data_IF_754396679407
#
_entry.id   IF_754396679407
#
_cell.length_a   1.000
_cell.length_b   1.000
_cell.length_c   1.000
_cell.angle_alpha   90.00
_cell.angle_beta   90.00
_cell.angle_gamma   90.00
#
_symmetry.space_group_name_H-M   'P 1'
#
loop_
_entity.id
_entity.type
_entity.pdbx_description
1 polymer ?
#
# COMPACT_ATOMS: atom_id res chain seq x y z
N UNK A 1 -13.84 -37.21 -33.09
CA UNK A 1 -14.71 -36.64 -34.59
C UNK A 1 -14.89 -34.72 -34.06
N UNK A 2 -13.29 -34.38 -34.91
CA UNK A 2 -13.39 -32.57 -34.54
C UNK A 2 -14.77 -32.18 -35.65
N UNK A 3 -15.76 -31.95 -35.48
CA UNK A 3 -16.29 -31.02 -36.01
C UNK A 3 -15.81 -29.61 -36.40
N UNK A 4 -15.45 -29.17 -37.78
CA UNK A 4 -14.69 -28.08 -38.54
C UNK A 4 -16.48 -26.75 -38.15
N UNK A 5 -14.87 -26.02 -38.00
CA UNK A 5 -16.11 -24.60 -37.41
C UNK A 5 -16.54 -24.01 -38.82
N UNK A 6 -15.92 -23.99 -39.71
CA UNK A 6 -16.69 -23.71 -41.23
C UNK A 6 -17.89 -24.34 -41.51
N UNK A 7 -18.62 -25.43 -40.55
CA UNK A 7 -20.13 -25.57 -40.97
C UNK A 7 -21.05 -24.91 -40.41
N UNK A 8 -20.82 -24.01 -39.62
CA UNK A 8 -21.93 -23.20 -38.61
C UNK A 8 -21.59 -22.22 -39.24
N UNK A 9 -21.20 -21.53 -39.76
CA UNK A 9 -21.28 -20.37 -40.09
C UNK A 9 -22.24 -20.38 -41.67
N UNK A 10 -23.10 -21.46 -42.02
CA UNK A 10 -23.96 -21.44 -42.94
C UNK A 10 -25.42 -21.28 -42.83
N UNK A 11 -25.74 -21.47 -41.57
CA UNK A 11 -27.37 -21.38 -40.83
C UNK A 11 -27.63 -20.15 -40.23
N UNK A 12 -28.40 -19.12 -40.00
CA UNK A 12 -28.36 -18.11 -39.84
C UNK A 12 -28.47 -17.53 -38.31
N UNK A 13 -28.04 -18.84 -37.43
CA UNK A 13 -28.09 -18.74 -35.90
C UNK A 13 -26.54 -18.95 -35.70
N UNK A 14 -25.69 -18.61 -36.51
CA UNK A 14 -24.51 -18.59 -36.15
C UNK A 14 -23.66 -17.21 -35.86
N UNK A 15 -24.12 -16.96 -36.20
CA UNK A 15 -23.66 -14.98 -35.40
C UNK A 15 -23.95 -14.84 -34.39
N UNK A 16 -24.89 -14.97 -34.18
CA UNK A 16 -25.49 -14.75 -32.00
C UNK A 16 -24.54 -15.51 -31.39
N UNK A 17 -24.44 -16.98 -31.67
CA UNK A 17 -23.87 -18.14 -31.32
C UNK A 17 -22.16 -17.75 -30.97
N UNK A 18 -21.82 -17.47 -31.99
CA UNK A 18 -19.90 -17.03 -32.08
C UNK A 18 -19.55 -16.06 -31.50
N UNK A 19 -20.84 -14.54 -31.39
CA UNK A 19 -20.62 -13.49 -30.57
C UNK A 19 -20.64 -13.34 -29.37
N UNK A 20 -21.71 -14.60 -28.64
CA UNK A 20 -22.08 -15.05 -27.40
C UNK A 20 -20.60 -15.66 -26.93
N UNK A 21 -20.16 -16.23 -27.77
CA UNK A 21 -18.94 -17.52 -27.15
C UNK A 21 -17.74 -16.26 -27.05
N UNK A 22 -17.43 -15.32 -28.11
CA UNK A 22 -16.47 -14.80 -27.99
C UNK A 22 -16.38 -13.33 -26.98
N UNK A 23 -17.70 -12.89 -26.71
CA UNK A 23 -17.85 -12.48 -25.27
C UNK A 23 -17.79 -13.25 -24.51
N UNK A 24 -17.97 -14.14 -23.94
CA UNK A 24 -17.85 -15.07 -22.53
C UNK A 24 -16.04 -15.35 -22.75
N UNK A 25 -15.23 -15.50 -24.21
CA UNK A 25 -14.44 -16.03 -23.37
C UNK A 25 -13.60 -14.58 -23.25
N UNK A 26 -13.86 -13.61 -23.90
CA UNK A 26 -13.34 -12.31 -23.77
C UNK A 26 -13.81 -11.81 -22.26
N UNK A 27 -14.59 -12.17 -21.79
CA UNK A 27 -15.19 -11.67 -20.24
C UNK A 27 -13.65 -12.49 -18.87
N UNK A 28 -14.18 -13.74 -19.54
CA UNK A 28 -13.27 -15.21 -18.61
C UNK A 28 -11.93 -14.76 -18.57
N UNK A 29 -11.61 -14.05 -19.92
CA UNK A 29 -9.87 -13.81 -19.73
C UNK A 29 -9.69 -11.99 -19.01
N UNK A 30 -10.50 -11.48 -19.21
CA UNK A 30 -10.69 -9.95 -18.37
C UNK A 30 -10.71 -10.33 -17.05
N UNK A 31 -11.46 -11.41 -16.63
CA UNK A 31 -11.46 -11.64 -15.20
C UNK A 31 -10.44 -12.17 -14.64
N UNK A 32 -9.57 -13.60 -15.57
CA UNK A 32 -8.09 -13.96 -15.16
C UNK A 32 -7.16 -12.68 -14.95
N UNK A 33 -7.21 -12.06 -15.83
CA UNK A 33 -6.08 -10.68 -15.60
C UNK A 33 -6.62 -9.85 -14.45
N UNK A 34 -7.49 -9.74 -14.38
CA UNK A 34 -8.06 -9.09 -12.94
C UNK A 34 -7.36 -9.74 -11.46
N UNK A 35 -7.49 -11.07 -11.98
CA UNK A 35 -7.07 -11.81 -10.75
C UNK A 35 -5.95 -11.93 -10.36
N UNK A 36 -5.46 -12.03 -11.87
CA UNK A 36 -3.71 -12.19 -11.72
C UNK A 36 -3.31 -10.57 -11.33
N UNK A 37 -3.60 -9.64 -11.60
CA UNK A 37 -3.30 -8.24 -11.59
C UNK A 37 -3.30 -8.48 -9.68
N UNK A 38 -4.54 -8.92 -9.08
CA UNK A 38 -4.67 -8.33 -7.63
C UNK A 38 -4.26 -9.88 -6.86
N UNK A 39 -3.57 -10.91 -7.41
CA UNK A 39 -2.55 -11.13 -6.73
C UNK A 39 -0.93 -11.47 -6.86
N UNK A 40 -0.94 -10.45 -7.65
CA UNK A 40 0.40 -9.50 -8.26
C UNK A 40 0.41 -8.71 -7.26
N UNK A 41 -0.53 -7.57 -6.78
CA UNK A 41 -0.38 -6.52 -6.21
C UNK A 41 -0.50 -7.03 -4.94
N UNK A 42 -1.05 -8.04 -4.38
CA UNK A 42 -0.94 -8.89 -3.27
C UNK A 42 0.29 -9.18 -2.27
N UNK A 43 1.39 -10.03 -3.55
CA UNK A 43 2.19 -10.42 -3.34
C UNK A 43 3.73 -9.12 -3.31
N UNK A 44 3.15 -7.89 -3.89
CA UNK A 44 3.89 -6.94 -3.51
C UNK A 44 3.79 -6.30 -2.43
N UNK A 45 2.44 -6.24 -2.00
CA UNK A 45 2.39 -5.67 -0.22
C UNK A 45 2.94 -6.44 0.40
N UNK A 46 2.41 -8.02 0.17
CA UNK A 46 2.94 -8.89 1.16
C UNK A 46 4.98 -9.03 1.40
N UNK A 47 5.39 -8.66 0.25
CA UNK A 47 7.20 -8.69 -0.24
C UNK A 47 7.59 -7.33 0.70
N UNK A 48 6.73 -5.99 0.60
CA UNK A 48 7.10 -4.55 0.96
C UNK A 48 6.90 -4.72 2.49
N UNK A 49 5.74 -5.39 2.92
CA UNK A 49 5.27 -5.52 4.60
C UNK A 49 6.43 -6.59 4.71
N UNK A 50 6.60 -7.33 4.21
CA UNK A 50 8.11 -8.14 5.18
C UNK A 50 9.42 -7.77 4.85
N UNK A 51 9.80 -6.46 3.68
CA UNK A 51 10.90 -5.76 3.76
C UNK A 51 10.97 -4.55 4.67
N UNK A 52 9.93 -3.79 4.78
CA UNK A 52 9.56 -2.91 5.86
C UNK A 52 9.68 -3.37 7.39
N UNK A 53 9.10 -5.08 7.49
CA UNK A 53 9.36 -5.03 8.99
C UNK A 53 11.07 -5.63 9.07
N UNK A 54 11.97 -6.23 8.18
CA UNK A 54 13.09 -6.51 8.37
C UNK A 54 13.82 -5.15 8.55
N UNK A 55 13.59 -4.72 7.83
CA UNK A 55 14.52 -3.32 7.78
C UNK A 55 14.00 -2.19 9.16
N UNK A 56 12.84 -2.38 10.10
CA UNK A 56 12.45 -2.29 11.12
C UNK A 56 13.36 -2.49 12.23
N UNK A 57 13.87 -4.08 11.71
CA UNK A 57 14.58 -5.04 13.06
C UNK A 57 16.43 -4.73 12.93
N UNK A 58 16.54 -3.68 11.71
CA UNK A 58 17.76 -3.76 11.60
C UNK A 58 18.56 -2.35 12.39
N UNK A 59 19.58 -2.82 12.46
CA UNK A 59 20.38 -1.55 13.41
C UNK A 59 20.35 -0.11 12.68
N UNK A 60 20.04 1.05 13.36
CA UNK A 60 19.94 1.98 12.96
C UNK A 60 21.12 2.45 11.96
N UNK A 61 21.61 2.70 10.88
CA UNK A 61 22.58 2.98 10.00
C UNK A 61 22.98 4.40 10.32
N UNK A 62 24.43 4.40 10.76
CA UNK A 62 24.68 6.34 11.01
C UNK A 62 24.32 6.80 9.96
N UNK A 63 23.13 7.33 9.83
CA UNK A 63 22.76 8.57 9.31
C UNK A 63 22.87 9.34 10.31
N UNK A 64 23.66 10.73 9.80
CA UNK A 64 23.61 11.88 10.74
C UNK A 64 22.04 12.13 11.31
N UNK A 65 22.17 12.11 12.42
CA UNK A 65 20.79 12.07 13.22
C UNK A 65 20.44 13.44 13.98
N UNK A 66 21.23 14.61 13.16
CA UNK A 66 21.12 16.06 14.05
C UNK A 66 20.29 16.77 13.01
N UNK A 67 19.79 16.36 11.95
CA UNK A 67 19.05 16.98 11.47
C UNK A 67 17.53 16.17 11.56
N UNK A 68 16.99 15.39 12.09
CA UNK A 68 16.24 14.20 12.24
C UNK A 68 15.05 15.15 13.41
N UNK A 69 13.74 14.88 12.23
CA UNK A 69 12.76 15.46 13.84
C UNK A 69 12.70 14.76 15.04
N UNK A 70 12.31 15.35 16.09
CA UNK A 70 12.81 14.70 17.54
C UNK A 70 11.89 13.39 17.70
N UNK A 71 11.98 12.22 17.31
CA UNK A 71 11.04 11.10 18.03
C UNK A 71 11.18 10.30 16.65
N UNK A 72 12.11 10.70 15.43
CA UNK A 72 11.93 9.91 14.37
C UNK A 72 13.68 9.37 13.95
N UNK A 73 13.34 8.30 13.87
CA UNK A 73 14.50 7.71 12.89
C UNK A 73 13.95 6.87 11.46
N UNK A 74 15.67 6.49 10.86
CA UNK A 74 15.59 6.62 9.76
C UNK A 74 15.67 4.82 9.41
N UNK A 75 14.96 4.28 8.35
CA UNK A 75 15.33 2.91 8.02
C UNK A 75 14.85 2.53 7.02
N UNK A 76 14.88 1.53 6.23
CA UNK A 76 14.91 1.45 4.98
C UNK A 76 15.73 -0.31 4.41
N UNK A 77 15.75 -0.64 3.23
CA UNK A 77 16.91 -1.91 2.98
C UNK A 77 18.36 -0.51 2.41
N UNK A 78 18.19 0.71 1.98
CA UNK A 78 19.45 0.79 1.34
C UNK A 78 18.60 2.82 2.06
N UNK A 79 19.18 2.90 3.34
CA UNK A 79 19.12 4.12 3.94
C UNK A 79 19.85 5.59 3.75
N UNK A 80 20.77 4.96 3.51
CA UNK A 80 22.30 5.48 3.08
C UNK A 80 22.19 5.90 1.86
N UNK A 81 21.38 5.59 0.60
CA UNK A 81 21.08 6.22 -0.63
C UNK A 81 20.36 7.20 -0.50
N UNK A 82 20.15 7.71 0.64
CA UNK A 82 18.81 8.93 0.66
C UNK A 82 19.58 9.80 2.06
N UNK A 83 19.03 11.08 1.59
CA UNK A 83 19.22 12.16 2.98
C UNK A 83 17.57 12.67 3.72
N UNK A 84 18.00 12.75 5.01
CA UNK A 84 16.77 13.32 5.35
C UNK A 84 16.58 14.78 6.33
N UNK A 85 15.69 14.89 6.67
CA UNK A 85 16.04 16.07 7.65
C UNK A 85 14.26 17.14 7.40
N UNK A 86 14.56 18.62 8.18
CA UNK A 86 13.87 19.70 8.02
C UNK A 86 13.91 20.42 7.34
N UNK A 87 12.97 20.65 6.47
CA UNK A 87 12.78 21.59 5.31
C UNK A 87 12.01 22.58 5.60
N UNK A 88 12.25 24.25 5.86
CA UNK A 88 11.54 25.49 5.95
C UNK A 88 11.95 26.21 5.28
N UNK A 89 11.52 25.86 4.14
CA UNK A 89 11.39 26.38 2.57
C UNK A 89 10.10 25.93 2.59
N UNK A 90 10.11 24.34 2.24
CA UNK A 90 9.07 23.77 1.81
C UNK A 90 7.85 23.18 3.15
N UNK A 91 7.07 23.86 3.35
CA UNK A 91 5.94 23.39 4.02
C UNK A 91 4.59 23.31 4.14
N UNK A 92 3.54 22.91 4.51
CA UNK A 92 2.25 23.22 4.66
C UNK A 92 1.64 23.57 5.70
N UNK A 93 2.27 23.54 6.37
CA UNK A 93 2.11 24.31 8.12
C UNK A 93 3.18 24.53 8.99
N UNK A 94 2.89 25.09 9.81
CA UNK A 94 3.92 24.83 11.21
C UNK A 94 5.12 25.57 10.45
N UNK A 95 6.53 25.60 10.44
CA UNK A 95 7.51 26.00 10.64
C UNK A 95 8.68 25.36 9.44
N UNK A 96 8.35 24.17 9.38
CA UNK A 96 9.25 23.39 8.48
C UNK A 96 8.41 21.80 8.07
N UNK A 97 8.70 21.12 6.99
CA UNK A 97 8.25 19.86 6.80
C UNK A 97 9.28 18.57 7.01
N UNK A 98 8.84 17.41 7.42
CA UNK A 98 10.26 16.46 7.22
C UNK A 98 10.99 15.75 5.64
N UNK A 99 11.85 15.64 5.30
CA UNK A 99 11.75 15.50 3.82
C UNK A 99 12.58 13.90 3.80
N UNK A 100 12.25 13.38 2.56
CA UNK A 100 13.41 12.32 2.12
C UNK A 100 13.80 12.60 0.76
N UNK A 101 14.81 12.70 0.24
CA UNK A 101 15.58 13.15 -0.68
C UNK A 101 16.41 11.88 -1.02
N UNK A 102 16.00 11.44 -2.69
CA UNK A 102 17.73 10.52 -3.13
C UNK A 102 18.30 11.00 -3.02
N UNK A 103 19.82 10.00 -3.28
CA UNK A 103 21.27 10.53 -3.59
C UNK A 103 21.34 10.10 -5.14
N UNK A 104 22.56 9.81 -6.12
CA UNK A 104 22.59 9.98 -7.24
C UNK A 104 22.32 8.00 -7.36
N UNK A 105 21.84 7.51 -7.79
CA UNK A 105 21.38 6.33 -8.14
C UNK A 105 21.17 5.38 -6.61
N UNK A 106 19.75 6.11 -6.30
CA UNK A 106 19.67 5.04 -5.52
C UNK A 106 19.36 3.76 -5.70
N UNK A 107 19.07 2.22 -4.60
CA UNK A 107 19.19 0.99 -5.27
C UNK A 107 17.83 0.42 -4.61
N UNK A 108 17.29 1.18 -3.69
CA UNK A 108 16.67 0.73 -3.23
C UNK A 108 14.93 1.44 -3.07
N UNK A 109 14.94 1.70 -1.55
CA UNK A 109 14.06 2.39 -0.66
C UNK A 109 14.69 2.76 1.06
N UNK A 110 14.28 4.40 1.26
CA UNK A 110 14.21 4.68 2.54
C UNK A 110 13.51 5.25 3.16
N UNK A 111 13.24 5.08 4.48
CA UNK A 111 12.02 5.40 4.90
C UNK A 111 12.15 6.15 6.38
N UNK A 112 11.34 7.03 7.08
CA UNK A 112 11.28 7.81 7.99
C UNK A 112 10.24 6.79 8.89
N UNK A 113 10.11 6.68 10.49
CA UNK A 113 9.55 6.40 11.11
C UNK A 113 9.60 6.75 12.52
N UNK A 114 8.52 6.75 12.65
CA UNK A 114 8.52 6.73 14.48
C UNK A 114 7.66 5.40 15.32
N UNK A 115 8.11 5.22 16.52
CA UNK A 115 7.22 3.95 16.79
C UNK A 115 7.13 4.54 18.14
N UNK A 116 5.53 3.36 19.05
CA UNK A 116 5.17 4.11 19.70
C UNK A 116 4.55 3.14 20.70
N UNK A 117 4.20 2.78 22.18
CA UNK A 117 3.33 2.16 22.68
C UNK A 117 1.76 2.08 21.96
N UNK A 118 1.39 0.49 22.14
CA UNK A 118 -0.15 0.52 21.30
C UNK A 118 -1.62 0.76 22.50
N UNK A 119 -0.97 1.01 23.59
CA UNK A 119 -1.19 0.58 25.11
C UNK A 119 -3.28 1.33 25.01
N UNK A 120 -3.07 2.63 24.16
CA UNK A 120 -4.39 3.33 24.46
C UNK A 120 -5.10 3.32 23.30
N UNK A 121 -4.70 2.50 22.41
CA UNK A 121 -5.27 2.08 20.90
C UNK A 121 -5.25 0.59 20.62
N UNK A 122 -4.97 -0.13 21.27
CA UNK A 122 -5.42 -1.54 21.55
C UNK A 122 -6.64 -1.77 20.91
N UNK A 123 -7.21 -2.78 20.23
CA UNK A 123 -8.71 -2.78 20.01
C UNK A 123 -9.72 -1.62 19.42
N UNK A 124 -8.77 -0.71 18.93
CA UNK A 124 -10.20 0.67 18.53
C UNK A 124 -9.38 0.55 17.48
N UNK A 125 -9.94 1.56 16.19
CA UNK A 125 -9.62 1.71 14.86
C UNK A 125 -8.94 2.73 14.55
N UNK A 126 -8.16 3.22 14.37
CA UNK A 126 -7.30 4.35 13.95
C UNK A 126 -7.31 5.01 12.56
N UNK A 127 -6.97 6.22 12.86
CA UNK A 127 -6.84 6.96 11.23
C UNK A 127 -5.60 7.52 11.48
N UNK A 128 -4.60 7.30 10.15
CA UNK A 128 -3.15 7.97 9.93
C UNK A 128 -3.06 9.11 8.80
N UNK A 129 -3.32 10.05 9.08
CA UNK A 129 -3.10 11.03 8.25
C UNK A 129 -1.40 11.76 8.26
N UNK A 130 -1.92 12.45 7.02
CA UNK A 130 -0.34 13.23 6.48
C UNK A 130 -0.61 14.24 5.04
N UNK A 131 0.26 15.29 5.39
CA UNK A 131 0.28 15.92 4.01
C UNK A 131 1.37 15.27 3.51
N UNK A 132 1.18 15.19 1.75
CA UNK A 132 2.48 15.06 1.25
C UNK A 132 2.71 15.28 -0.25
N UNK A 133 4.15 16.03 -0.39
CA UNK A 133 4.57 16.85 -1.72
C UNK A 133 5.27 16.16 -1.76
N UNK A 134 5.53 16.02 -3.46
CA UNK A 134 6.65 15.23 -4.36
C UNK A 134 7.30 15.67 -5.65
N UNK A 135 8.45 15.53 -5.41
CA UNK A 135 9.28 16.57 -6.38
C UNK A 135 10.10 15.49 -7.36
N UNK A 136 9.77 15.29 -8.81
CA UNK A 136 11.00 13.80 -9.48
C UNK A 136 10.95 12.80 -9.06
N UNK A 137 9.76 12.49 -8.41
CA UNK A 137 9.81 11.38 -7.67
C UNK A 137 9.41 9.83 -9.19
N UNK A 138 10.77 9.10 -9.54
CA UNK A 138 10.61 8.22 -10.47
C UNK A 138 10.06 6.82 -10.50
N UNK A 139 9.67 6.59 -9.18
CA UNK A 139 8.93 5.15 -8.42
C UNK A 139 8.01 5.52 -8.10
N UNK A 140 7.89 5.61 -6.57
CA UNK A 140 6.66 6.08 -5.46
C UNK A 140 7.03 6.21 -4.59
N UNK A 141 6.62 7.14 -3.96
CA UNK A 141 6.54 7.39 -2.23
C UNK A 141 4.90 6.58 -1.85
N UNK A 142 5.42 6.35 -0.50
CA UNK A 142 3.98 5.94 0.12
C UNK A 142 4.34 5.85 1.58
N UNK A 143 3.08 6.41 2.71
CA UNK A 143 2.70 6.01 3.74
C UNK A 143 2.19 4.56 4.23
N UNK A 144 2.53 4.04 5.74
CA UNK A 144 2.52 2.97 6.07
C UNK A 144 2.78 3.11 8.06
N UNK A 145 1.44 2.14 8.00
CA UNK A 145 1.39 1.89 9.66
C UNK A 145 1.28 0.48 9.79
N UNK A 146 1.74 0.05 10.57
CA UNK A 146 1.86 -1.32 11.08
C UNK A 146 2.08 -1.28 12.95
N UNK A 147 1.25 -2.55 12.85
CA UNK A 147 1.10 -2.88 14.65
C UNK A 147 1.81 -4.24 15.01
N UNK A 148 2.25 -4.34 15.56
CA UNK A 148 3.44 -5.48 16.03
C UNK A 148 3.13 -6.17 18.12
N UNK A 149 3.03 -7.44 17.90
CA UNK A 149 3.69 -8.02 19.33
C UNK A 149 4.62 -7.71 19.63
N UNK A 150 5.45 -8.61 20.33
CA UNK A 150 6.90 -8.80 21.07
C UNK A 150 7.22 -9.95 19.68
N UNK A 151 6.55 -10.48 19.07
CA UNK A 151 6.57 -11.88 18.58
C UNK A 151 6.84 -11.57 16.96
N UNK A 152 5.75 -10.85 16.36
CA UNK A 152 5.61 -10.53 15.03
C UNK A 152 4.62 -9.50 14.84
N UNK A 153 4.64 -9.00 13.67
CA UNK A 153 3.43 -8.12 12.93
C UNK A 153 2.04 -8.60 13.07
N UNK A 154 1.25 -7.92 13.69
CA UNK A 154 -0.32 -8.30 13.76
C UNK A 154 -0.91 -7.41 12.91
N UNK A 155 -1.12 -6.36 12.08
CA UNK A 155 -1.47 -5.48 11.06
C UNK A 155 -0.56 -4.66 10.52
N UNK A 156 -0.99 -4.34 9.08
CA UNK A 156 -0.29 -3.47 8.58
C UNK A 156 -1.09 -3.20 7.65
N UNK A 157 -0.68 -1.78 6.86
CA UNK A 157 -1.52 -1.05 6.02
C UNK A 157 -0.49 0.33 5.13
N UNK A 158 -0.79 0.20 4.27
CA UNK A 158 0.18 1.28 3.44
C UNK A 158 -0.82 1.47 2.41
N UNK A 159 -0.25 2.96 1.60
CA UNK A 159 -0.79 3.85 0.51
C UNK A 159 -0.02 3.55 -1.03
N UNK A 160 0.28 2.09 -0.96
CA UNK A 160 1.50 2.07 -2.00
C UNK A 160 0.84 1.21 -3.18
N UNK A 161 -0.35 1.23 -3.50
CA UNK A 161 -1.29 0.86 -4.23
C UNK A 161 -1.29 1.89 -5.42
N UNK A 162 -1.43 1.35 -6.74
CA UNK A 162 -1.48 2.11 -8.09
C UNK A 162 -2.17 3.47 -8.00
N UNK A 163 -3.00 3.19 -7.13
CA UNK A 163 -4.56 4.57 -6.98
C UNK A 163 -4.27 5.14 -5.70
N UNK A 164 -3.27 5.11 -4.59
CA UNK A 164 -2.95 6.00 -3.48
C UNK A 164 -1.36 6.24 -3.79
N UNK A 165 -0.91 5.49 -4.00
CA UNK A 165 0.74 6.06 -4.19
C UNK A 165 1.07 7.45 -5.17
N UNK A 166 2.47 8.26 -4.62
CA UNK A 166 2.56 9.07 -5.46
C UNK A 166 3.95 8.87 -6.18
N UNK A 167 3.85 9.76 -7.09
CA UNK A 167 5.04 9.61 -8.25
C UNK A 167 5.16 10.81 -8.78
N UNK A 168 5.87 11.02 -9.65
CA UNK A 168 6.66 12.56 -10.48
C UNK A 168 6.43 13.40 -9.71
N UNK A 169 6.08 14.78 -9.95
CA UNK A 169 6.26 16.09 -9.29
C UNK A 169 4.98 16.40 -8.70
N UNK A 170 4.28 16.38 -7.53
CA UNK A 170 2.83 16.99 -7.11
C UNK A 170 2.99 17.95 -6.33
N UNK A 171 2.08 18.44 -5.96
CA UNK A 171 1.55 19.64 -4.65
C UNK A 171 1.56 18.60 -3.19
N UNK A 172 1.23 19.85 -2.33
CA UNK A 172 0.51 18.88 -1.34
C UNK A 172 -0.43 17.85 -1.58
N UNK A 173 -0.39 16.79 -1.21
CA UNK A 173 -1.66 15.67 -1.33
C UNK A 173 -1.92 15.31 0.17
N UNK A 174 -3.34 15.01 0.56
CA UNK A 174 -3.78 14.07 1.95
C UNK A 174 -3.16 12.67 1.49
N UNK A 175 -2.74 12.15 2.35
CA UNK A 175 -2.70 10.60 2.54
C UNK A 175 -3.13 10.29 3.99
N UNK A 176 -3.90 8.74 3.57
CA UNK A 176 -4.53 8.14 5.05
C UNK A 176 -5.02 7.30 4.59
N UNK A 177 -4.43 6.30 5.94
CA UNK A 177 -4.99 5.32 6.33
C UNK A 177 -5.41 4.71 7.51
N UNK A 178 -6.43 3.79 7.52
CA UNK A 178 -7.51 3.64 8.73
C UNK A 178 -7.29 2.02 8.52
N UNK A 179 -6.91 1.71 9.92
CA UNK A 179 -6.87 0.25 9.99
C UNK A 179 -7.58 -0.35 11.79
N UNK A 180 -7.68 -1.11 12.11
CA UNK A 180 -8.06 -1.79 13.14
C UNK A 180 -6.74 -2.02 14.04
N UNK A 181 -6.63 -1.91 15.06
CA UNK A 181 -5.15 -2.12 16.22
C UNK A 181 -5.77 -2.92 16.69
N UNK A 182 -5.29 -4.19 16.41
CA UNK A 182 -5.33 -5.33 17.32
C UNK A 182 -5.07 -5.81 18.67
N UNK A 183 -6.53 -5.77 19.44
CA UNK A 183 -6.42 -6.43 21.09
C UNK A 183 -5.01 -6.71 21.42
N UNK A 184 -4.38 -7.40 20.91
CA UNK A 184 -3.10 -7.87 20.97
C UNK A 184 -1.46 -7.23 21.01
N UNK A 185 -1.86 -5.78 20.18
CA UNK A 185 -0.76 -5.42 19.90
C UNK A 185 -0.22 -4.36 21.21
N UNK A 186 1.05 -4.33 20.43
CA UNK A 186 2.07 -3.83 21.67
C UNK A 186 2.69 -2.26 21.44
N UNK A 187 2.88 -2.39 19.93
CA UNK A 187 3.65 -1.32 19.47
C UNK A 187 2.88 -0.97 18.11
N UNK A 188 2.90 0.53 17.71
CA UNK A 188 2.79 1.54 16.64
C UNK A 188 3.92 2.03 15.89
N UNK A 189 4.06 1.37 14.59
CA UNK A 189 4.81 2.12 13.59
C UNK A 189 4.32 2.79 12.76
N UNK A 190 4.67 4.05 12.17
CA UNK A 190 4.22 4.76 10.96
C UNK A 190 5.63 5.33 10.73
N UNK A 191 5.29 5.63 9.40
CA UNK A 191 6.18 6.43 8.52
C UNK A 191 6.29 7.15 7.42
N UNK A 192 6.80 7.12 6.25
CA UNK A 192 7.04 7.26 5.04
C UNK A 192 8.38 6.60 4.50
N UNK A 193 7.79 6.54 2.80
CA UNK A 193 9.49 5.78 2.59
C UNK A 193 9.45 6.38 1.05
N UNK A 194 10.34 6.87 0.12
CA UNK A 194 10.68 6.86 -0.91
C UNK A 194 11.65 5.97 -1.54
N UNK A 195 11.10 5.48 -2.41
CA UNK A 195 11.49 4.80 -3.18
C UNK A 195 12.06 5.32 -5.36
N UNK A 196 13.21 4.56 -5.57
CA UNK A 196 13.84 5.16 -6.74
C UNK A 196 14.27 7.08 -6.55
N UNK A 197 14.51 7.75 -7.42
CA UNK A 197 15.08 9.20 -7.36
C UNK A 197 14.12 10.25 -6.97
N UNK A 198 14.68 11.73 -6.33
CA UNK A 198 13.18 12.57 -6.50
C UNK A 198 13.21 13.02 -5.07
N UNK A 199 12.24 13.55 -4.12
CA UNK A 199 12.31 14.13 -3.39
C UNK A 199 10.40 13.84 -2.80
N UNK A 200 10.48 13.78 -1.38
CA UNK A 200 9.01 13.63 -0.99
C UNK A 200 9.23 14.51 0.30
N UNK A 201 8.50 15.47 0.50
CA UNK A 201 8.14 16.11 1.91
C UNK A 201 7.09 15.90 2.33
N UNK A 202 6.83 15.50 3.68
CA UNK A 202 5.86 14.92 4.51
C UNK A 202 5.81 15.93 5.73
N UNK A 203 4.56 16.32 6.13
CA UNK A 203 4.19 17.34 7.19
C UNK A 203 2.61 16.62 7.53
N UNK A 204 2.40 17.48 8.65
CA UNK A 204 1.17 17.52 9.15
C UNK A 204 0.41 15.89 9.52
N UNK A 205 1.38 15.31 9.84
CA UNK A 205 0.56 13.67 10.48
C UNK A 205 -0.04 14.19 11.66
N UNK A 206 -1.26 13.23 11.08
CA UNK A 206 -2.28 13.05 12.86
C UNK A 206 -2.22 11.26 12.94
N UNK A 207 -2.76 11.40 14.38
CA UNK A 207 -3.06 9.97 14.28
C UNK A 207 -3.94 10.29 15.42
N UNK A 208 -5.19 9.43 14.92
CA UNK A 208 -6.52 9.43 16.32
C UNK A 208 -6.99 8.11 15.97
N UNK A 209 -8.02 7.59 17.30
CA UNK A 209 -9.04 7.13 17.63
C UNK A 209 -10.08 8.07 16.48
N UNK A 210 -10.71 6.83 15.98
CA UNK A 210 -12.17 7.10 15.29
C UNK A 210 -13.16 5.90 15.31
N UNK A 211 -14.33 6.04 15.17
CA UNK A 211 -15.44 5.41 14.76
C UNK A 211 -15.37 4.07 13.79
N UNK A 212 -16.06 2.78 14.39
CA UNK A 212 -15.82 1.60 13.65
C UNK A 212 -16.58 2.33 12.48
N UNK A 213 -17.29 3.02 12.21
CA UNK A 213 -18.13 3.45 10.98
C UNK A 213 -17.41 4.11 10.08
N UNK A 214 -15.89 4.53 10.43
CA UNK A 214 -15.30 4.99 9.46
C UNK A 214 -14.89 4.11 8.43
N UNK A 215 -14.84 3.51 7.13
CA UNK A 215 -14.06 2.39 6.11
C UNK A 215 -12.70 2.26 6.66
N UNK A 216 -12.67 1.14 6.65
CA UNK A 216 -11.08 0.67 6.51
C UNK A 216 -10.08 1.66 4.90
N UNK A 217 -9.04 1.43 5.09
CA UNK A 217 -8.44 1.61 4.15
C UNK A 217 -8.07 0.24 3.08
N UNK A 218 -8.14 -1.18 3.91
CA UNK A 218 -8.10 -1.82 3.24
C UNK A 218 -9.58 -3.13 3.69
N UNK A 219 -10.60 -3.14 2.95
CA UNK A 219 -11.49 -4.43 3.55
C UNK A 219 -10.90 -5.42 3.65
N UNK A 220 -11.82 -5.78 5.01
CA UNK A 220 -11.00 -7.03 5.10
C UNK A 220 -11.30 -8.28 4.10
N UNK A 221 -10.43 -9.04 3.95
CA UNK A 221 -10.35 -10.15 2.68
C UNK A 221 -11.33 -10.61 3.11
N UNK A 222 -13.12 -11.14 2.17
CA UNK A 222 -13.63 -12.27 2.85
C UNK A 222 -12.96 -13.93 3.11
N UNK A 223 -13.61 -14.07 4.10
CA UNK A 223 -13.09 -15.53 4.51
C UNK A 223 -14.06 -16.26 3.26
N UNK A 224 -12.94 -17.54 3.17
CA UNK A 224 -13.78 -17.72 1.67
C UNK A 224 -14.65 -18.63 2.55
N UNK A 225 -15.96 -19.11 1.85
CA UNK A 225 -17.13 -19.99 2.64
C UNK A 225 -16.60 -21.16 2.99
N UNK A 226 -16.93 -21.38 3.92
CA UNK A 226 -16.70 -23.39 4.67
C UNK A 226 -16.96 -24.56 3.85
N UNK A 227 -17.77 -24.19 3.09
CA UNK A 227 -18.18 -25.37 2.28
C UNK A 227 -18.09 -24.67 0.82
N UNK A 228 -17.95 -25.34 -0.08
CA UNK A 228 -18.20 -25.07 -1.43
C UNK A 228 -19.78 -24.55 -1.58
N UNK A 229 -20.09 -23.41 -2.52
CA UNK A 229 -21.43 -23.13 -2.91
C UNK A 229 -21.35 -22.98 -4.96
N UNK A 230 -23.19 -23.58 -4.51
CA UNK A 230 -23.34 -23.13 -6.03
C UNK A 230 -22.58 -24.31 -7.32
N UNK A 231 -22.64 -25.27 -6.40
CA UNK A 231 -21.81 -26.59 -7.11
C UNK A 231 -22.45 -26.95 -8.44
N UNK A 232 -24.09 -26.76 -8.47
CA UNK A 232 -24.68 -26.85 -9.66
C UNK A 232 -25.14 -25.66 -10.41
N UNK A 233 -24.25 -24.68 -10.31
CA UNK A 233 -24.02 -23.32 -11.43
C UNK A 233 -25.66 -23.37 -11.41
N UNK A 234 -26.73 -23.23 -10.12
CA UNK A 234 -28.14 -22.82 -10.45
C UNK A 234 -28.51 -21.51 -9.84
N UNK A 235 -27.67 -20.41 -9.05
CA UNK A 235 -27.58 -18.99 -8.70
C UNK A 235 -26.96 -18.45 -9.53
N UNK A 236 -27.47 -17.57 -10.31
CA UNK A 236 -27.13 -16.82 -11.06
C UNK A 236 -25.56 -15.42 -10.84
N UNK A 237 -25.01 -14.98 -11.59
CA UNK A 237 -24.06 -13.99 -11.03
C UNK A 237 -24.77 -13.14 -10.34
N UNK A 238 -24.07 -12.94 -9.06
CA UNK A 238 -23.92 -11.52 -8.87
C UNK A 238 -23.53 -10.14 -9.53
#
# INVERSE_FOLDING_TARGET
>A
MAVSLSTIISSGIGGAAVALITYLMTRTRMRAEAHKLEAEAERTRAETAKLLAESATLPTSEVDSADLPKGWRVTGLRPEDYTYGLDNQVHQSGTASAFIRARPNPRDFGSLVQSFRADDYAGKRVRLSAMMRTKDVTQHTAMWLRVDTEEKQVAFENTQSESRRLSGTRGWVRSEIVIDVPPEGEKILLGAFLSGNGCVWIDSFTFEVVSDEVPLTKEPAQEPPTQPVNLDFTQGVN
#
